data_IF_678957197894
#
_entry.id   IF_678957197894
#
_cell.length_a   1.000
_cell.length_b   1.000
_cell.length_c   1.000
_cell.angle_alpha   90.00
_cell.angle_beta   90.00
_cell.angle_gamma   90.00
#
_symmetry.space_group_name_H-M   'P 1'
#
loop_
_entity.id
_entity.type
_entity.pdbx_description
1 polymer ?
2 polymer ?
3 non-polymer ?
4 non-polymer ?
5 water ?
#
# COMPACT_ATOMS: atom_id res chain seq x y z
N UNK A 1 -3.30 22.50 -2.72
CA UNK A 1 -2.52 21.68 -1.83
C UNK A 1 -1.06 21.93 -2.13
N UNK A 2 -0.25 21.95 -1.10
CA UNK A 2 1.10 22.43 -1.19
C UNK A 2 2.09 21.44 -1.84
N UNK A 3 1.62 20.28 -2.20
CA UNK A 3 2.46 19.29 -2.84
C UNK A 3 2.27 19.23 -4.35
N UNK A 4 1.33 20.02 -4.87
CA UNK A 4 0.98 20.08 -6.28
C UNK A 4 1.04 21.49 -6.86
N UNK A 5 1.58 21.62 -8.07
CA UNK A 5 1.57 22.84 -8.88
C UNK A 5 1.06 22.51 -10.27
N UNK A 6 -0.10 23.05 -10.63
CA UNK A 6 -0.69 22.88 -11.92
C UNK A 6 -0.35 23.97 -12.96
N UNK A 7 -0.50 23.60 -14.23
CA UNK A 7 -0.23 24.52 -15.29
C UNK A 7 -1.08 25.76 -15.11
N UNK A 8 -0.45 26.89 -15.22
CA UNK A 8 -1.11 28.16 -15.13
C UNK A 8 -1.19 28.69 -13.72
N UNK A 9 -0.89 27.87 -12.73
CA UNK A 9 -0.68 28.35 -11.38
C UNK A 9 0.72 28.96 -11.11
N UNK A 10 0.89 29.68 -10.03
CA UNK A 10 2.16 30.27 -9.74
C UNK A 10 2.69 30.03 -8.32
N UNK A 11 3.99 29.87 -8.12
CA UNK A 11 4.57 29.95 -6.78
C UNK A 11 5.21 31.31 -6.66
N UNK A 12 4.73 32.09 -5.72
CA UNK A 12 5.23 33.43 -5.46
C UNK A 12 6.52 33.50 -4.70
N UNK A 13 7.07 34.68 -4.59
CA UNK A 13 8.33 34.84 -3.95
C UNK A 13 8.22 34.40 -2.49
N UNK A 14 9.20 33.62 -2.08
CA UNK A 14 9.30 33.06 -0.77
C UNK A 14 8.17 32.10 -0.37
N UNK A 15 7.53 31.50 -1.35
CA UNK A 15 6.59 30.45 -1.13
C UNK A 15 7.18 29.16 -1.69
N UNK A 16 6.58 28.03 -1.37
CA UNK A 16 7.12 26.72 -1.71
C UNK A 16 6.08 25.64 -1.80
N UNK A 17 6.39 24.59 -2.55
CA UNK A 17 5.84 23.27 -2.40
C UNK A 17 6.48 22.57 -1.20
N UNK A 18 5.72 21.76 -0.51
CA UNK A 18 6.22 21.01 0.61
C UNK A 18 5.56 19.65 0.72
N UNK A 19 6.30 18.65 1.07
CA UNK A 19 5.74 17.37 1.44
C UNK A 19 6.67 16.71 2.45
N UNK A 20 6.17 16.48 3.64
CA UNK A 20 6.97 15.90 4.67
C UNK A 20 8.26 16.69 4.90
N UNK A 21 9.41 16.11 4.75
CA UNK A 21 10.61 16.87 5.01
C UNK A 21 11.24 17.55 3.76
N UNK A 22 10.51 17.59 2.67
CA UNK A 22 10.97 18.18 1.46
C UNK A 22 10.29 19.52 1.23
N UNK A 23 11.04 20.48 0.70
CA UNK A 23 10.56 21.79 0.24
C UNK A 23 11.13 22.20 -1.14
N UNK A 24 10.32 22.79 -2.00
CA UNK A 24 10.77 23.31 -3.30
C UNK A 24 10.44 24.78 -3.30
N UNK A 25 11.45 25.59 -3.10
CA UNK A 25 11.23 26.96 -2.76
C UNK A 25 11.70 28.02 -3.75
N UNK A 26 10.80 28.91 -4.07
CA UNK A 26 11.09 30.05 -4.89
C UNK A 26 11.60 31.18 -3.99
N UNK A 27 12.89 31.21 -3.80
CA UNK A 27 13.49 32.12 -2.87
C UNK A 27 13.51 33.59 -3.28
N UNK A 28 13.65 34.44 -2.29
CA UNK A 28 13.73 35.85 -2.47
C UNK A 28 14.96 36.27 -3.22
N UNK A 29 15.95 35.42 -3.26
CA UNK A 29 17.18 35.71 -3.97
C UNK A 29 17.11 35.30 -5.43
N UNK A 30 15.94 34.83 -5.83
CA UNK A 30 15.57 34.35 -7.17
C UNK A 30 16.04 32.92 -7.47
N UNK A 31 16.71 32.29 -6.55
CA UNK A 31 17.06 30.90 -6.69
C UNK A 31 15.91 29.95 -6.31
N UNK A 32 15.67 28.95 -7.14
CA UNK A 32 14.71 27.90 -6.93
C UNK A 32 15.43 26.65 -6.47
N UNK A 33 15.17 26.27 -5.23
CA UNK A 33 15.91 25.26 -4.56
C UNK A 33 15.00 24.16 -4.01
N UNK A 34 15.38 22.92 -4.26
CA UNK A 34 14.79 21.75 -3.65
C UNK A 34 15.59 21.40 -2.40
N UNK A 35 14.98 21.50 -1.23
CA UNK A 35 15.65 21.08 -0.02
C UNK A 35 15.07 19.75 0.41
N UNK A 36 15.94 18.79 0.57
CA UNK A 36 15.54 17.49 0.96
C UNK A 36 16.67 16.72 1.60
N UNK A 37 16.44 15.45 1.76
CA UNK A 37 17.44 14.51 2.24
C UNK A 37 17.90 13.54 1.23
N UNK A 38 17.86 13.87 -0.04
CA UNK A 38 18.08 12.83 -1.01
C UNK A 38 18.81 13.30 -2.23
N UNK A 39 19.54 14.39 -2.11
CA UNK A 39 20.15 14.94 -3.27
C UNK A 39 19.25 16.07 -3.73
N UNK A 40 19.78 17.27 -3.65
CA UNK A 40 19.09 18.48 -3.92
C UNK A 40 19.03 18.84 -5.37
N UNK A 41 18.45 19.98 -5.65
CA UNK A 41 18.33 20.51 -6.97
C UNK A 41 18.16 22.00 -6.82
N UNK A 42 18.74 22.77 -7.72
CA UNK A 42 18.53 24.20 -7.78
C UNK A 42 18.65 24.73 -9.20
N UNK A 43 17.94 25.78 -9.50
CA UNK A 43 18.04 26.46 -10.77
C UNK A 43 19.39 27.13 -10.97
N UNK A 44 20.07 27.41 -9.87
CA UNK A 44 21.23 28.26 -9.85
C UNK A 44 21.01 29.68 -10.37
N UNK A 45 19.94 30.32 -9.96
CA UNK A 45 19.62 31.63 -10.47
C UNK A 45 19.73 32.77 -9.45
N UNK A 46 20.64 32.61 -8.49
CA UNK A 46 20.77 33.56 -7.42
C UNK A 46 21.15 34.88 -8.00
N UNK A 47 20.43 35.91 -7.61
CA UNK A 47 20.70 37.26 -8.03
C UNK A 47 20.36 37.55 -9.48
N UNK A 48 19.67 36.64 -10.13
CA UNK A 48 19.39 36.81 -11.54
C UNK A 48 18.12 37.59 -11.73
N UNK A 49 17.49 37.95 -10.66
CA UNK A 49 16.19 38.55 -10.77
C UNK A 49 15.69 39.16 -9.50
N UNK A 50 14.57 39.87 -9.57
CA UNK A 50 13.89 40.39 -8.40
C UNK A 50 12.37 40.09 -8.31
N UNK A 51 11.91 39.80 -7.11
CA UNK A 51 10.52 39.45 -6.90
C UNK A 51 10.14 38.28 -7.79
N UNK A 52 11.03 37.32 -7.90
CA UNK A 52 10.83 36.21 -8.79
C UNK A 52 9.71 35.25 -8.41
N UNK A 53 9.11 34.67 -9.45
CA UNK A 53 8.04 33.73 -9.35
C UNK A 53 8.22 32.56 -10.31
N UNK A 54 7.56 31.48 -9.98
CA UNK A 54 7.68 30.21 -10.64
C UNK A 54 6.35 29.76 -11.21
N UNK A 55 6.33 29.45 -12.49
CA UNK A 55 5.18 29.00 -13.22
C UNK A 55 5.43 27.64 -13.90
N UNK A 56 4.40 26.81 -14.05
CA UNK A 56 4.47 25.61 -14.85
C UNK A 56 3.68 25.90 -16.10
N UNK A 57 4.32 25.77 -17.23
CA UNK A 57 3.64 26.05 -18.48
C UNK A 57 2.84 24.89 -19.07
N UNK A 58 2.34 25.10 -20.29
CA UNK A 58 1.48 24.17 -20.97
C UNK A 58 2.26 23.15 -21.80
N UNK A 59 3.56 23.15 -21.63
CA UNK A 59 4.41 22.12 -22.13
C UNK A 59 5.11 21.29 -21.03
N UNK A 60 4.77 21.47 -19.79
CA UNK A 60 5.45 20.76 -18.74
C UNK A 60 6.76 21.31 -18.23
N UNK A 61 7.14 22.50 -18.67
CA UNK A 61 8.34 23.16 -18.22
C UNK A 61 8.06 24.17 -17.10
N UNK A 62 8.97 24.30 -16.17
CA UNK A 62 8.92 25.35 -15.17
C UNK A 62 9.54 26.58 -15.77
N UNK A 63 9.00 27.76 -15.49
CA UNK A 63 9.54 29.02 -15.89
C UNK A 63 9.70 29.96 -14.71
N UNK A 64 10.88 30.47 -14.46
CA UNK A 64 11.10 31.51 -13.48
C UNK A 64 11.02 32.86 -14.17
N UNK A 65 10.16 33.73 -13.65
CA UNK A 65 9.94 35.08 -14.18
C UNK A 65 10.31 36.13 -13.18
N UNK A 66 10.89 37.22 -13.67
CA UNK A 66 11.39 38.28 -12.86
C UNK A 66 10.56 39.52 -12.97
N UNK A 67 10.67 40.39 -11.99
CA UNK A 67 9.88 41.59 -11.94
C UNK A 67 10.17 42.53 -13.09
N UNK A 68 11.42 42.62 -13.46
CA UNK A 68 11.74 43.22 -14.71
C UNK A 68 11.80 42.12 -15.69
N UNK A 69 10.71 41.73 -16.34
CA UNK A 69 10.83 40.44 -16.98
C UNK A 69 11.83 40.71 -18.04
N UNK A 70 11.44 40.91 -19.28
CA UNK A 70 10.29 40.33 -19.97
C UNK A 70 10.35 38.85 -20.26
N UNK A 71 11.50 38.37 -20.66
CA UNK A 71 11.70 36.96 -20.85
C UNK A 71 12.05 36.25 -19.54
N UNK A 72 11.74 34.97 -19.46
CA UNK A 72 11.97 34.22 -18.24
C UNK A 72 13.42 34.18 -17.86
N UNK A 73 13.68 34.17 -16.59
CA UNK A 73 14.97 33.99 -16.05
C UNK A 73 15.57 32.61 -16.29
N UNK A 74 14.74 31.57 -16.26
CA UNK A 74 15.19 30.21 -16.37
C UNK A 74 14.03 29.39 -16.89
N UNK A 75 14.32 28.41 -17.71
CA UNK A 75 13.32 27.48 -18.21
C UNK A 75 13.83 26.09 -18.07
N UNK A 76 13.03 25.17 -17.55
CA UNK A 76 13.51 23.83 -17.31
C UNK A 76 12.43 22.75 -17.51
N UNK A 77 12.75 21.69 -18.23
CA UNK A 77 14.00 21.53 -18.93
C UNK A 77 14.12 22.54 -20.08
N UNK A 78 15.31 22.69 -20.57
CA UNK A 78 15.59 23.77 -21.47
C UNK A 78 14.78 23.71 -22.75
N UNK A 79 14.61 22.52 -23.30
CA UNK A 79 13.82 22.27 -24.50
C UNK A 79 13.00 21.03 -24.32
N UNK A 80 11.80 21.06 -24.81
CA UNK A 80 10.87 20.01 -24.55
C UNK A 80 10.08 19.59 -25.82
N UNK A 81 9.80 18.31 -25.99
CA UNK A 81 9.06 17.80 -27.16
C UNK A 81 7.61 17.35 -26.86
N UNK A 82 7.12 17.79 -25.73
CA UNK A 82 5.82 17.51 -25.21
C UNK A 82 4.73 18.19 -25.99
N UNK A 83 3.54 17.65 -25.91
CA UNK A 83 2.33 18.28 -26.42
C UNK A 83 1.86 19.44 -25.58
N UNK A 84 1.13 20.36 -26.21
CA UNK A 84 0.50 21.40 -25.48
C UNK A 84 -0.65 20.86 -24.68
N UNK A 85 -0.77 21.26 -23.44
CA UNK A 85 -1.82 20.77 -22.62
C UNK A 85 -1.66 21.15 -21.17
N UNK A 86 -2.43 20.52 -20.30
CA UNK A 86 -2.34 20.76 -18.88
C UNK A 86 -1.42 19.74 -18.23
N UNK A 87 -0.52 20.24 -17.42
CA UNK A 87 0.51 19.45 -16.75
C UNK A 87 0.43 19.61 -15.21
N UNK A 88 1.03 18.71 -14.47
CA UNK A 88 1.10 18.79 -13.02
C UNK A 88 2.48 18.50 -12.48
N UNK A 89 2.97 19.32 -11.57
CA UNK A 89 4.19 19.06 -10.83
C UNK A 89 3.82 18.59 -9.43
N UNK A 90 4.34 17.46 -9.05
CA UNK A 90 4.08 16.86 -7.77
C UNK A 90 5.38 16.70 -7.01
N UNK A 91 5.43 17.20 -5.80
CA UNK A 91 6.52 16.96 -4.89
C UNK A 91 6.11 15.74 -4.07
N UNK A 92 6.68 14.62 -4.43
CA UNK A 92 6.29 13.30 -3.94
C UNK A 92 6.96 12.76 -2.70
N UNK A 93 6.57 11.56 -2.31
CA UNK A 93 7.13 10.85 -1.16
C UNK A 93 8.59 10.50 -1.35
N UNK A 94 9.04 10.55 -2.60
CA UNK A 94 10.44 10.41 -2.97
C UNK A 94 11.31 11.62 -2.69
N UNK A 95 10.67 12.69 -2.26
CA UNK A 95 11.28 13.97 -1.99
C UNK A 95 11.83 14.65 -3.25
N UNK A 96 11.20 14.39 -4.36
CA UNK A 96 11.55 14.98 -5.63
C UNK A 96 10.34 15.56 -6.32
N UNK A 97 10.56 16.49 -7.24
CA UNK A 97 9.50 17.05 -8.01
C UNK A 97 9.53 16.43 -9.39
N UNK A 98 8.44 15.81 -9.77
CA UNK A 98 8.25 15.19 -11.06
C UNK A 98 7.05 15.84 -11.76
N UNK A 99 7.21 16.07 -13.05
CA UNK A 99 6.17 16.68 -13.86
C UNK A 99 5.51 15.62 -14.71
N UNK A 100 4.20 15.58 -14.64
CA UNK A 100 3.36 14.65 -15.35
C UNK A 100 2.39 15.33 -16.31
N UNK A 101 2.23 14.80 -17.50
CA UNK A 101 1.19 15.25 -18.40
C UNK A 101 1.30 14.83 -19.85
N UNK A 102 0.34 15.24 -20.65
CA UNK A 102 -0.75 16.08 -20.21
C UNK A 102 -1.92 15.31 -19.64
N UNK A 103 -3.00 15.99 -19.31
CA UNK A 103 -4.11 15.32 -18.72
C UNK A 103 -4.67 14.28 -19.68
N UNK A 104 -5.00 13.12 -19.14
CA UNK A 104 -5.56 12.04 -19.91
C UNK A 104 -7.01 11.60 -19.53
N UNK A 105 -7.46 11.93 -18.34
CA UNK A 105 -8.79 11.65 -17.88
C UNK A 105 -9.14 12.64 -16.78
N UNK A 106 -10.41 12.98 -16.72
CA UNK A 106 -10.96 13.81 -15.68
C UNK A 106 -12.41 13.52 -15.38
N UNK A 107 -12.75 13.65 -14.13
CA UNK A 107 -14.12 13.72 -13.73
C UNK A 107 -14.67 15.13 -14.10
N UNK A 108 -15.97 15.27 -14.06
CA UNK A 108 -16.63 16.48 -14.49
C UNK A 108 -16.40 17.68 -13.63
N UNK A 109 -16.50 18.85 -14.21
CA UNK A 109 -16.39 20.12 -13.51
C UNK A 109 -17.40 20.21 -12.40
N UNK A 110 -17.09 20.87 -11.31
CA UNK A 110 -18.11 21.21 -10.33
C UNK A 110 -18.24 22.73 -10.32
N UNK A 111 -19.38 23.25 -10.74
CA UNK A 111 -20.52 22.50 -11.18
C UNK A 111 -21.53 23.56 -11.60
N UNK B 1 6.70 -0.72 -3.50
CA UNK B 1 5.57 0.00 -2.95
C UNK B 1 5.85 1.44 -2.61
N UNK B 2 5.00 2.29 -3.12
CA UNK B 2 5.05 3.72 -2.92
C UNK B 2 4.17 4.08 -1.72
N UNK B 3 4.66 4.94 -0.86
CA UNK B 3 3.91 5.34 0.32
C UNK B 3 2.59 6.04 -0.05
N UNK B 4 1.55 5.87 0.74
CA UNK B 4 0.30 6.50 0.48
C UNK B 4 0.39 8.02 0.65
N UNK B 5 -0.21 8.75 -0.27
CA UNK B 5 -0.39 10.20 -0.20
C UNK B 5 -1.90 10.59 -0.22
N UNK B 6 -2.25 11.54 0.61
CA UNK B 6 -3.63 11.88 0.86
C UNK B 6 -4.41 12.34 -0.38
N UNK B 7 -3.78 13.13 -1.22
CA UNK B 7 -4.41 13.77 -2.36
C UNK B 7 -4.04 13.24 -3.75
N UNK B 8 -3.10 12.31 -3.83
CA UNK B 8 -2.56 11.80 -5.07
C UNK B 8 -2.35 10.29 -5.04
N UNK B 9 -2.69 9.60 -6.11
CA UNK B 9 -2.40 8.18 -6.32
C UNK B 9 -1.44 8.04 -7.50
N UNK B 10 -0.37 7.28 -7.34
CA UNK B 10 0.65 7.08 -8.33
C UNK B 10 0.45 5.74 -9.03
N UNK B 11 0.97 5.56 -10.24
CA UNK B 11 0.77 4.32 -10.96
C UNK B 11 1.33 3.12 -10.15
N UNK B 12 0.60 2.03 -10.16
CA UNK B 12 0.82 0.79 -9.41
C UNK B 12 0.15 0.79 -8.01
N UNK B 13 -0.14 1.95 -7.46
CA UNK B 13 -0.90 2.02 -6.23
C UNK B 13 -2.36 1.56 -6.39
N UNK B 14 -2.92 1.07 -5.31
CA UNK B 14 -4.27 0.59 -5.26
C UNK B 14 -5.06 1.15 -4.06
N UNK B 15 -6.37 1.18 -4.18
CA UNK B 15 -7.25 1.55 -3.12
C UNK B 15 -8.36 0.52 -2.96
N UNK B 16 -8.65 0.13 -1.74
CA UNK B 16 -9.70 -0.81 -1.47
C UNK B 16 -10.36 -0.63 -0.11
N UNK B 17 -11.56 -1.15 0.03
CA UNK B 17 -12.22 -1.21 1.29
C UNK B 17 -12.33 0.14 2.01
N UNK B 18 -12.82 1.13 1.28
CA UNK B 18 -13.12 2.47 1.77
C UNK B 18 -11.94 3.41 1.90
N UNK B 19 -10.80 3.01 1.39
CA UNK B 19 -9.67 3.87 1.24
C UNK B 19 -10.02 5.08 0.33
N UNK B 20 -9.43 6.22 0.58
CA UNK B 20 -9.75 7.41 -0.16
C UNK B 20 -8.60 8.35 -0.44
N UNK B 21 -8.85 9.21 -1.42
CA UNK B 21 -8.16 10.44 -1.59
C UNK B 21 -9.06 11.53 -1.06
N UNK B 22 -8.47 12.58 -0.51
CA UNK B 22 -9.18 13.66 0.10
C UNK B 22 -8.49 14.99 -0.12
N UNK B 23 -9.26 16.03 -0.39
CA UNK B 23 -8.83 17.42 -0.28
C UNK B 23 -10.00 18.34 -0.01
N UNK B 24 -9.81 19.27 0.90
CA UNK B 24 -10.89 20.13 1.36
C UNK B 24 -12.06 19.25 1.77
N UNK B 25 -13.24 19.52 1.26
CA UNK B 25 -14.41 18.72 1.54
C UNK B 25 -14.69 17.61 0.53
N UNK B 26 -13.79 17.42 -0.40
CA UNK B 26 -13.87 16.38 -1.43
C UNK B 26 -13.18 15.10 -0.99
N UNK B 27 -13.76 13.99 -1.36
CA UNK B 27 -13.13 12.69 -1.27
C UNK B 27 -13.41 11.78 -2.47
N UNK B 28 -12.44 10.98 -2.84
CA UNK B 28 -12.66 9.91 -3.77
C UNK B 28 -12.50 8.61 -3.05
N UNK B 29 -13.59 7.89 -2.86
CA UNK B 29 -13.62 6.65 -2.10
C UNK B 29 -13.83 5.37 -2.94
N UNK B 30 -12.96 4.40 -2.77
CA UNK B 30 -13.17 3.09 -3.32
C UNK B 30 -13.90 2.32 -2.24
N UNK B 31 -15.20 2.31 -2.35
CA UNK B 31 -16.09 1.75 -1.37
C UNK B 31 -16.05 0.23 -1.28
N UNK B 32 -16.48 -0.28 -0.15
CA UNK B 32 -16.53 -1.71 0.10
C UNK B 32 -17.61 -2.41 -0.71
N UNK B 33 -18.41 -1.65 -1.43
CA UNK B 33 -19.42 -2.18 -2.34
C UNK B 33 -19.07 -2.18 -3.81
N UNK B 34 -17.80 -1.90 -4.12
CA UNK B 34 -17.24 -1.91 -5.46
C UNK B 34 -17.49 -0.65 -6.29
N UNK B 35 -18.10 0.35 -5.67
CA UNK B 35 -18.36 1.63 -6.27
C UNK B 35 -17.28 2.67 -5.93
N UNK B 36 -16.78 3.34 -6.94
CA UNK B 36 -15.80 4.39 -6.77
C UNK B 36 -16.54 5.70 -6.80
N UNK B 37 -16.49 6.43 -5.73
CA UNK B 37 -17.33 7.58 -5.59
C UNK B 37 -16.59 8.86 -5.26
N UNK B 38 -16.87 9.92 -5.96
CA UNK B 38 -16.31 11.18 -5.65
C UNK B 38 -17.39 12.12 -5.09
N UNK B 39 -17.19 12.54 -3.85
CA UNK B 39 -18.20 13.30 -3.15
C UNK B 39 -17.69 14.57 -2.52
N UNK B 40 -18.62 15.47 -2.27
CA UNK B 40 -18.38 16.76 -1.68
C UNK B 40 -19.23 16.95 -0.44
N UNK B 41 -18.62 17.47 0.61
CA UNK B 41 -19.28 17.71 1.88
C UNK B 41 -19.40 16.52 2.79
N UNK B 42 -18.32 16.17 3.45
CA UNK B 42 -18.21 14.91 4.17
C UNK B 42 -19.29 13.87 3.91
N UNK B 43 -19.24 13.26 2.71
CA UNK B 43 -20.04 12.09 2.38
C UNK B 43 -21.23 12.25 1.48
N UNK B 44 -21.75 13.44 1.29
CA UNK B 44 -23.09 13.40 0.79
C UNK B 44 -23.40 13.64 -0.67
N UNK B 45 -23.04 14.76 -1.22
CA UNK B 45 -23.38 15.06 -2.59
C UNK B 45 -22.39 14.33 -3.48
N UNK B 46 -22.88 13.41 -4.28
CA UNK B 46 -22.04 12.64 -5.16
C UNK B 46 -21.76 13.41 -6.43
N UNK B 47 -20.54 13.85 -6.62
CA UNK B 47 -20.09 14.46 -7.87
C UNK B 47 -19.95 13.53 -9.09
N UNK B 48 -19.42 12.35 -8.86
CA UNK B 48 -19.20 11.35 -9.89
C UNK B 48 -19.14 10.00 -9.21
N UNK B 49 -19.55 8.97 -9.93
CA UNK B 49 -19.42 7.61 -9.47
C UNK B 49 -19.21 6.64 -10.63
N UNK B 50 -18.55 5.54 -10.38
CA UNK B 50 -18.42 4.52 -11.37
C UNK B 50 -19.75 3.81 -11.62
N UNK B 51 -20.66 3.90 -10.67
CA UNK B 51 -21.87 3.14 -10.69
C UNK B 51 -21.70 1.64 -10.75
N UNK B 52 -20.79 1.12 -9.95
CA UNK B 52 -20.49 -0.29 -9.93
C UNK B 52 -20.78 -0.91 -8.62
N UNK B 53 -21.69 -0.34 -7.87
CA UNK B 53 -22.10 -0.87 -6.60
C UNK B 53 -22.71 -2.24 -6.73
N UNK B 54 -22.32 -3.16 -5.86
CA UNK B 54 -22.79 -4.52 -5.90
C UNK B 54 -22.07 -5.45 -6.87
N UNK B 55 -21.11 -4.92 -7.58
CA UNK B 55 -20.28 -5.73 -8.44
C UNK B 55 -19.26 -6.63 -7.77
N UNK B 56 -18.92 -6.40 -6.53
CA UNK B 56 -18.04 -7.30 -5.82
C UNK B 56 -17.89 -6.98 -4.35
N UNK B 57 -17.48 -7.93 -3.53
CA UNK B 57 -17.16 -7.57 -2.17
C UNK B 57 -15.67 -7.35 -1.82
N UNK B 58 -14.77 -7.63 -2.74
CA UNK B 58 -13.35 -7.42 -2.54
C UNK B 58 -12.69 -6.61 -3.68
N UNK B 59 -13.42 -5.65 -4.22
CA UNK B 59 -12.94 -4.84 -5.35
C UNK B 59 -11.83 -3.88 -4.99
N UNK B 60 -10.94 -3.65 -5.94
CA UNK B 60 -9.88 -2.69 -5.80
C UNK B 60 -9.75 -1.80 -7.02
N UNK B 61 -9.31 -0.60 -6.80
CA UNK B 61 -8.95 0.33 -7.84
C UNK B 61 -7.44 0.48 -7.99
N UNK B 62 -6.99 0.55 -9.22
CA UNK B 62 -5.59 0.63 -9.55
C UNK B 62 -5.35 1.59 -10.68
N UNK B 63 -4.35 2.43 -10.51
CA UNK B 63 -3.89 3.30 -11.55
C UNK B 63 -2.73 2.62 -12.24
N UNK B 64 -2.89 2.44 -13.54
CA UNK B 64 -1.95 1.76 -14.36
C UNK B 64 -0.83 2.60 -14.93
N UNK B 65 0.03 1.97 -15.71
CA UNK B 65 1.15 2.61 -16.33
C UNK B 65 0.92 3.07 -17.78
N UNK B 66 -0.34 3.15 -18.15
CA UNK B 66 -0.79 3.88 -19.31
C UNK B 66 -1.87 4.92 -18.95
N UNK B 67 -1.95 5.25 -17.66
CA UNK B 67 -2.93 6.20 -17.20
C UNK B 67 -4.34 5.68 -17.01
N UNK B 68 -4.56 4.40 -17.22
CA UNK B 68 -5.87 3.79 -17.04
C UNK B 68 -6.25 3.59 -15.59
N UNK B 69 -7.50 3.79 -15.23
CA UNK B 69 -8.03 3.42 -13.94
C UNK B 69 -8.99 2.25 -14.04
N UNK B 70 -8.62 1.13 -13.45
CA UNK B 70 -9.41 -0.08 -13.43
C UNK B 70 -9.98 -0.36 -12.05
N UNK B 71 -11.25 -0.73 -11.99
CA UNK B 71 -11.82 -1.33 -10.83
C UNK B 71 -11.92 -2.84 -11.08
N UNK B 72 -11.28 -3.58 -10.21
CA UNK B 72 -10.99 -4.98 -10.37
C UNK B 72 -11.56 -5.79 -9.23
N UNK B 73 -12.15 -6.91 -9.53
CA UNK B 73 -12.62 -7.82 -8.51
C UNK B 73 -11.60 -8.84 -8.02
N UNK B 74 -11.96 -9.65 -7.04
CA UNK B 74 -11.03 -10.63 -6.48
C UNK B 74 -10.52 -11.61 -7.52
N UNK B 75 -11.31 -11.85 -8.55
CA UNK B 75 -10.98 -12.81 -9.57
C UNK B 75 -10.13 -12.18 -10.65
N UNK B 76 -9.82 -10.92 -10.46
CA UNK B 76 -9.06 -10.14 -11.39
C UNK B 76 -9.82 -9.72 -12.66
N UNK B 77 -11.13 -9.82 -12.66
CA UNK B 77 -11.92 -9.29 -13.77
C UNK B 77 -12.13 -7.79 -13.56
N UNK B 78 -12.05 -7.02 -14.63
CA UNK B 78 -12.25 -5.60 -14.51
C UNK B 78 -13.73 -5.28 -14.63
N UNK B 79 -14.26 -4.77 -13.56
CA UNK B 79 -15.57 -4.19 -13.41
C UNK B 79 -15.82 -2.83 -14.10
N UNK B 80 -14.81 -1.99 -14.16
CA UNK B 80 -14.90 -0.67 -14.79
C UNK B 80 -13.52 -0.28 -15.26
N UNK B 81 -13.40 0.32 -16.43
CA UNK B 81 -12.17 0.92 -16.79
C UNK B 81 -12.39 2.28 -17.43
N UNK B 82 -11.49 3.20 -17.17
CA UNK B 82 -11.53 4.47 -17.84
C UNK B 82 -11.05 4.32 -19.28
N UNK B 83 -11.29 5.31 -20.11
CA UNK B 83 -11.02 5.16 -21.52
C UNK B 83 -9.59 5.50 -21.92
N UNK B 84 -8.79 5.86 -20.95
CA UNK B 84 -7.43 6.31 -21.21
C UNK B 84 -6.45 5.28 -21.59
N UNK B 85 -5.56 5.64 -22.48
CA UNK B 85 -4.37 4.87 -22.64
C UNK B 85 -3.26 5.54 -23.38
N UNK B 86 -2.44 6.25 -22.61
CA UNK B 86 -1.30 6.95 -23.09
C UNK B 86 -0.07 6.10 -23.22
N UNK B 87 1.04 6.75 -23.39
CA UNK B 87 2.31 6.11 -23.57
C UNK B 87 2.76 5.44 -22.25
N UNK B 88 3.48 4.34 -22.34
CA UNK B 88 3.91 3.65 -21.16
C UNK B 88 4.80 4.51 -20.31
N UNK B 89 4.53 4.51 -19.03
CA UNK B 89 5.28 5.30 -18.10
C UNK B 89 4.54 5.43 -16.79
N UNK B 90 4.89 6.45 -16.03
CA UNK B 90 4.36 6.70 -14.71
C UNK B 90 3.33 7.83 -14.71
N UNK B 91 2.20 7.59 -14.11
CA UNK B 91 1.07 8.49 -14.12
C UNK B 91 0.64 8.87 -12.69
N UNK B 92 -0.13 9.93 -12.59
CA UNK B 92 -0.60 10.38 -11.34
C UNK B 92 -2.07 10.75 -11.42
N UNK B 93 -2.83 10.34 -10.44
CA UNK B 93 -4.22 10.72 -10.27
C UNK B 93 -4.23 11.71 -9.11
N UNK B 94 -4.67 12.91 -9.39
CA UNK B 94 -4.75 13.96 -8.41
C UNK B 94 -6.19 14.35 -8.08
N UNK B 95 -6.53 14.37 -6.81
CA UNK B 95 -7.80 14.92 -6.42
C UNK B 95 -7.58 16.40 -6.16
N UNK B 96 -7.97 17.19 -7.13
CA UNK B 96 -7.73 18.62 -7.13
C UNK B 96 -8.66 19.50 -6.29
N UNK B 97 -8.17 20.68 -5.95
CA UNK B 97 -8.93 21.64 -5.17
C UNK B 97 -10.17 22.16 -5.86
N UNK B 98 -10.24 22.05 -7.17
CA UNK B 98 -11.39 22.44 -7.95
C UNK B 98 -12.48 21.36 -8.05
N UNK B 99 -12.31 20.29 -7.31
CA UNK B 99 -13.24 19.19 -7.26
C UNK B 99 -13.16 18.11 -8.31
N UNK B 100 -12.17 18.16 -9.16
CA UNK B 100 -12.01 17.18 -10.20
C UNK B 100 -10.92 16.23 -9.84
N UNK B 101 -11.12 14.97 -10.17
CA UNK B 101 -10.09 13.97 -10.14
C UNK B 101 -9.54 13.83 -11.54
N UNK B 102 -8.26 14.06 -11.68
CA UNK B 102 -7.54 14.10 -12.95
C UNK B 102 -6.30 13.20 -13.00
N UNK B 103 -6.18 12.46 -14.08
CA UNK B 103 -5.02 11.66 -14.31
C UNK B 103 -4.12 12.40 -15.28
N UNK B 104 -2.87 12.56 -14.89
CA UNK B 104 -1.83 13.16 -15.67
C UNK B 104 -0.66 12.20 -15.91
N UNK B 105 -0.22 12.13 -17.15
CA UNK B 105 1.01 11.47 -17.48
C UNK B 105 1.27 11.31 -18.95
N UNK B 106 2.38 10.70 -19.31
CA UNK B 106 3.36 10.15 -18.38
C UNK B 106 4.31 11.17 -17.81
N UNK B 107 5.25 10.76 -17.00
CA UNK B 107 6.17 11.68 -16.42
C UNK B 107 7.01 12.27 -17.52
N UNK B 108 7.15 13.57 -17.51
CA UNK B 108 7.99 14.26 -18.42
C UNK B 108 9.45 14.37 -17.98
N UNK B 109 9.68 14.85 -16.76
CA UNK B 109 11.00 15.07 -16.21
C UNK B 109 10.92 15.06 -14.68
N UNK B 110 12.06 14.90 -14.04
CA UNK B 110 12.18 14.90 -12.60
C UNK B 110 13.43 15.58 -12.08
N UNK B 111 13.37 16.11 -10.86
CA UNK B 111 14.53 16.68 -10.21
C UNK B 111 15.53 15.60 -9.80
N UNK B 112 15.12 14.36 -9.93
CA UNK B 112 15.80 13.19 -9.38
C UNK B 112 17.16 12.74 -9.87
N UNK B 113 17.46 12.75 -11.14
CA UNK B 113 16.79 13.47 -12.14
C UNK B 113 16.10 12.49 -13.05
N UNK C 1 9.24 -14.68 14.94
CA UNK C 1 8.67 -13.35 14.96
C UNK C 1 7.51 -13.17 15.94
N UNK C 2 7.53 -12.04 16.65
CA UNK C 2 6.67 -11.81 17.78
C UNK C 2 5.21 -11.47 17.47
N UNK C 3 4.92 -11.23 16.21
CA UNK C 3 3.57 -11.05 15.78
C UNK C 3 2.84 -12.33 15.31
N UNK C 4 3.54 -13.45 15.30
CA UNK C 4 3.03 -14.72 14.82
C UNK C 4 3.21 -15.92 15.78
N UNK C 5 2.18 -16.73 15.95
CA UNK C 5 2.26 -18.01 16.64
C UNK C 5 1.71 -19.08 15.70
N UNK C 6 2.56 -20.03 15.34
CA UNK C 6 2.19 -21.20 14.55
C UNK C 6 1.84 -22.42 15.38
N UNK C 7 1.12 -23.35 14.77
CA UNK C 7 0.69 -24.57 15.41
C UNK C 7 1.90 -25.29 15.97
N UNK C 8 1.77 -25.70 17.20
CA UNK C 8 2.79 -26.47 17.87
C UNK C 8 3.81 -25.64 18.62
N UNK C 9 3.83 -24.36 18.38
CA UNK C 9 4.60 -23.44 19.17
C UNK C 9 3.89 -23.02 20.45
N UNK C 10 4.65 -22.50 21.39
CA UNK C 10 4.12 -22.15 22.69
C UNK C 10 4.46 -20.72 23.11
N UNK C 11 3.59 -20.05 23.82
CA UNK C 11 3.97 -18.83 24.46
C UNK C 11 4.11 -19.18 25.94
N UNK C 12 5.30 -19.01 26.49
CA UNK C 12 5.60 -19.31 27.87
C UNK C 12 5.02 -18.29 28.85
N UNK C 13 5.11 -18.59 30.14
CA UNK C 13 4.56 -17.74 31.16
C UNK C 13 5.24 -16.37 31.07
N UNK C 14 4.41 -15.35 31.04
CA UNK C 14 4.78 -13.95 30.97
C UNK C 14 5.52 -13.58 29.66
N UNK C 15 5.33 -14.38 28.64
CA UNK C 15 5.67 -14.01 27.30
C UNK C 15 4.44 -13.56 26.49
N UNK C 16 4.66 -13.00 25.31
CA UNK C 16 3.61 -12.41 24.55
C UNK C 16 3.88 -12.27 23.07
N UNK C 17 2.85 -12.29 22.27
CA UNK C 17 2.83 -11.68 20.98
C UNK C 17 2.73 -10.16 21.15
N UNK C 18 3.36 -9.45 20.24
CA UNK C 18 3.25 -8.01 20.08
C UNK C 18 3.34 -7.54 18.66
N UNK C 19 2.61 -6.50 18.38
CA UNK C 19 2.81 -5.68 17.23
C UNK C 19 2.46 -4.24 17.56
N UNK C 20 3.41 -3.35 17.37
CA UNK C 20 3.20 -1.93 17.64
C UNK C 20 2.69 -1.76 19.08
N UNK C 21 1.54 -1.15 19.26
CA UNK C 21 1.06 -0.89 20.60
C UNK C 21 0.30 -2.06 21.26
N UNK C 22 0.01 -3.08 20.49
CA UNK C 22 -0.79 -4.20 20.95
C UNK C 22 0.08 -5.34 21.43
N UNK C 23 -0.38 -6.01 22.47
CA UNK C 23 0.22 -7.21 23.05
C UNK C 23 -0.83 -8.27 23.45
N UNK C 24 -0.52 -9.53 23.22
CA UNK C 24 -1.34 -10.68 23.62
C UNK C 24 -0.48 -11.49 24.62
N UNK C 25 -0.77 -11.38 25.89
CA UNK C 25 0.10 -11.83 26.94
C UNK C 25 -0.40 -13.04 27.73
N UNK C 26 0.44 -14.04 27.85
CA UNK C 26 0.15 -15.21 28.66
C UNK C 26 0.65 -14.89 30.06
N UNK C 27 -0.24 -14.38 30.90
CA UNK C 27 0.15 -13.82 32.19
C UNK C 27 0.50 -14.83 33.27
N UNK C 28 1.25 -14.37 34.25
CA UNK C 28 1.62 -15.16 35.40
C UNK C 28 0.46 -15.57 36.27
N UNK C 29 -0.62 -14.83 36.21
CA UNK C 29 -1.84 -15.18 36.91
C UNK C 29 -2.71 -16.20 36.15
N UNK C 30 -2.22 -16.64 35.02
CA UNK C 30 -2.88 -17.58 34.13
C UNK C 30 -3.96 -16.98 33.17
N UNK C 31 -4.18 -15.68 33.26
CA UNK C 31 -5.06 -14.98 32.36
C UNK C 31 -4.35 -14.64 31.06
N UNK C 32 -5.01 -14.84 29.94
CA UNK C 32 -4.46 -14.49 28.65
C UNK C 32 -5.18 -13.27 28.20
N UNK C 33 -4.47 -12.17 28.07
CA UNK C 33 -5.10 -10.93 27.73
C UNK C 33 -4.48 -10.13 26.60
N UNK C 34 -5.34 -9.56 25.78
CA UNK C 34 -4.99 -8.70 24.70
C UNK C 34 -5.12 -7.29 25.21
N UNK C 35 -4.01 -6.58 25.21
CA UNK C 35 -3.95 -5.16 25.53
C UNK C 35 -3.75 -4.37 24.22
N UNK C 36 -4.65 -3.43 23.96
CA UNK C 36 -4.64 -2.63 22.76
C UNK C 36 -5.39 -1.30 22.96
N UNK C 37 -5.26 -0.38 22.01
CA UNK C 37 -5.93 0.88 22.10
C UNK C 37 -7.27 0.65 21.51
N UNK C 38 -8.11 -0.11 22.15
CA UNK C 38 -9.32 -0.52 21.50
C UNK C 38 -10.08 -1.46 22.42
N UNK C 39 -10.78 -2.41 21.84
CA UNK C 39 -11.42 -3.40 22.66
C UNK C 39 -10.49 -4.57 22.81
N UNK C 40 -10.17 -4.90 24.06
CA UNK C 40 -9.30 -5.97 24.42
C UNK C 40 -10.08 -7.26 24.43
N UNK C 41 -9.48 -8.28 24.99
CA UNK C 41 -10.00 -9.62 25.01
C UNK C 41 -9.32 -10.30 26.17
N UNK C 42 -10.01 -11.19 26.87
CA UNK C 42 -9.43 -11.97 27.97
C UNK C 42 -9.95 -13.37 27.89
N UNK C 43 -9.13 -14.32 28.25
CA UNK C 43 -9.58 -15.65 28.49
C UNK C 43 -10.47 -15.73 29.76
N UNK C 44 -10.32 -14.79 30.66
CA UNK C 44 -10.93 -14.79 31.97
C UNK C 44 -10.57 -15.99 32.80
N UNK C 45 -9.30 -16.26 32.86
CA UNK C 45 -8.82 -17.48 33.38
C UNK C 45 -7.89 -17.23 34.62
N UNK C 46 -8.12 -16.12 35.29
CA UNK C 46 -7.29 -15.67 36.40
C UNK C 46 -7.31 -16.72 37.51
N UNK C 47 -6.14 -17.13 37.94
CA UNK C 47 -5.97 -18.04 39.02
C UNK C 47 -6.34 -19.48 38.77
N UNK C 48 -6.56 -19.86 37.54
CA UNK C 48 -6.96 -21.20 37.21
C UNK C 48 -5.79 -22.14 36.98
N UNK C 49 -4.59 -21.69 37.16
CA UNK C 49 -3.44 -22.53 36.88
C UNK C 49 -2.15 -21.94 37.35
N UNK C 50 -1.10 -22.75 37.25
CA UNK C 50 0.21 -22.36 37.69
C UNK C 50 1.19 -22.44 36.54
N UNK C 51 2.01 -21.42 36.40
CA UNK C 51 3.02 -21.40 35.36
C UNK C 51 2.42 -21.66 33.97
N UNK C 52 1.34 -21.00 33.67
CA UNK C 52 0.61 -21.33 32.50
C UNK C 52 1.31 -20.96 31.20
N UNK C 53 1.05 -21.76 30.18
CA UNK C 53 1.54 -21.58 28.85
C UNK C 53 0.41 -21.73 27.81
N UNK C 54 0.63 -21.13 26.66
CA UNK C 54 -0.33 -21.07 25.60
C UNK C 54 0.19 -21.74 24.34
N UNK C 55 -0.62 -22.54 23.71
CA UNK C 55 -0.25 -23.14 22.47
C UNK C 55 -1.39 -23.04 21.45
N UNK C 56 -1.03 -23.01 20.18
CA UNK C 56 -1.96 -23.10 19.10
C UNK C 56 -1.91 -24.52 18.57
N UNK C 57 -3.07 -25.17 18.51
CA UNK C 57 -3.14 -26.56 18.12
C UNK C 57 -3.31 -26.79 16.61
N UNK C 58 -3.51 -28.05 16.25
CA UNK C 58 -3.62 -28.42 14.86
C UNK C 58 -5.04 -28.32 14.29
N UNK C 59 -5.91 -27.72 15.07
CA UNK C 59 -7.26 -27.37 14.68
C UNK C 59 -7.61 -25.87 14.72
N UNK C 60 -6.62 -25.03 14.98
CA UNK C 60 -6.81 -23.61 15.10
C UNK C 60 -7.31 -23.07 16.44
N UNK C 61 -7.25 -23.89 17.46
CA UNK C 61 -7.65 -23.51 18.78
C UNK C 61 -6.44 -23.20 19.67
N UNK C 62 -6.58 -22.18 20.47
CA UNK C 62 -5.66 -21.89 21.53
C UNK C 62 -5.93 -22.79 22.73
N UNK C 63 -4.87 -23.30 23.34
CA UNK C 63 -4.97 -24.09 24.54
C UNK C 63 -4.06 -23.49 25.62
N UNK C 64 -4.63 -23.18 26.76
CA UNK C 64 -3.87 -22.80 27.93
C UNK C 64 -3.63 -24.01 28.79
N UNK C 65 -2.37 -24.28 29.04
CA UNK C 65 -1.94 -25.41 29.83
C UNK C 65 -1.29 -25.00 31.16
N UNK C 66 -1.50 -25.82 32.16
CA UNK C 66 -1.03 -25.56 33.49
C UNK C 66 -0.01 -26.59 33.92
N UNK C 67 0.95 -26.16 34.71
CA UNK C 67 1.98 -27.03 35.20
C UNK C 67 1.38 -28.11 36.09
N UNK C 68 0.31 -27.76 36.77
CA UNK C 68 -0.27 -28.60 37.79
C UNK C 68 -1.40 -29.48 37.28
N UNK C 69 -1.68 -29.46 35.99
CA UNK C 69 -2.74 -30.29 35.47
C UNK C 69 -2.48 -30.82 34.09
N UNK C 70 -2.95 -32.02 33.84
CA UNK C 70 -2.82 -32.68 32.57
C UNK C 70 -3.63 -32.17 31.41
N UNK C 71 -4.87 -31.82 31.67
CA UNK C 71 -5.78 -31.30 30.66
C UNK C 71 -5.77 -29.76 30.66
N UNK C 72 -6.05 -29.15 29.55
CA UNK C 72 -5.92 -27.69 29.45
C UNK C 72 -6.86 -26.97 30.39
N UNK C 73 -6.39 -25.83 30.86
CA UNK C 73 -7.18 -24.89 31.61
C UNK C 73 -8.36 -24.30 30.78
N UNK C 74 -8.13 -24.04 29.51
CA UNK C 74 -9.04 -23.34 28.63
C UNK C 74 -8.70 -23.75 27.20
N UNK C 75 -9.71 -23.95 26.38
CA UNK C 75 -9.51 -24.06 24.96
C UNK C 75 -10.54 -23.23 24.21
N UNK C 76 -10.05 -22.47 23.24
CA UNK C 76 -10.87 -21.55 22.50
C UNK C 76 -10.60 -21.55 20.98
N UNK C 77 -11.63 -21.65 20.17
CA UNK C 77 -12.97 -21.92 20.61
C UNK C 77 -13.13 -23.35 21.17
N UNK C 78 -14.08 -23.54 22.04
CA UNK C 78 -14.19 -24.79 22.76
C UNK C 78 -14.40 -25.92 21.75
N UNK C 79 -15.21 -25.66 20.75
CA UNK C 79 -15.45 -26.62 19.69
C UNK C 79 -15.29 -26.03 18.31
N UNK C 80 -14.60 -26.75 17.47
CA UNK C 80 -14.40 -26.39 16.09
C UNK C 80 -14.61 -27.59 15.14
N UNK C 81 -14.84 -27.29 13.87
CA UNK C 81 -14.96 -28.30 12.83
C UNK C 81 -13.93 -28.12 11.73
N UNK C 82 -12.70 -27.87 12.11
CA UNK C 82 -11.63 -27.61 11.19
C UNK C 82 -10.89 -28.86 10.78
N UNK C 83 -10.29 -28.80 9.61
CA UNK C 83 -9.37 -29.81 9.17
C UNK C 83 -8.17 -29.83 10.09
N UNK C 84 -7.63 -30.99 10.34
CA UNK C 84 -6.40 -31.09 11.05
C UNK C 84 -5.27 -30.63 10.13
N UNK C 85 -4.41 -29.79 10.67
CA UNK C 85 -3.42 -29.13 9.86
C UNK C 85 -2.61 -28.07 10.58
N UNK C 86 -1.92 -27.27 9.80
CA UNK C 86 -1.15 -26.18 10.32
C UNK C 86 -1.90 -24.84 10.27
N UNK C 87 -1.93 -24.16 11.39
CA UNK C 87 -2.64 -22.90 11.58
C UNK C 87 -1.64 -21.77 12.02
N UNK C 88 -2.03 -20.52 11.88
CA UNK C 88 -1.25 -19.39 12.33
C UNK C 88 -2.09 -18.36 13.04
N UNK C 89 -1.67 -17.93 14.21
CA UNK C 89 -2.23 -16.78 14.89
C UNK C 89 -1.36 -15.57 14.60
N UNK C 90 -1.98 -14.55 14.07
CA UNK C 90 -1.33 -13.30 13.76
C UNK C 90 -1.95 -12.09 14.51
N UNK C 91 -1.12 -11.33 15.19
CA UNK C 91 -1.52 -10.10 15.82
C UNK C 91 -1.28 -9.02 14.79
N UNK C 92 -2.34 -8.62 14.14
CA UNK C 92 -2.26 -7.72 13.02
C UNK C 92 -2.17 -6.25 13.33
N UNK C 93 -2.08 -5.45 12.28
CA UNK C 93 -2.07 -4.01 12.36
C UNK C 93 -3.39 -3.48 12.89
N UNK C 94 -4.40 -4.31 12.85
CA UNK C 94 -5.70 -4.05 13.42
C UNK C 94 -5.78 -4.14 14.96
N UNK C 95 -4.68 -4.51 15.59
CA UNK C 95 -4.62 -4.71 17.02
C UNK C 95 -5.40 -5.92 17.61
N UNK C 96 -5.68 -6.87 16.76
CA UNK C 96 -6.36 -8.09 17.13
C UNK C 96 -5.60 -9.33 16.70
N UNK C 97 -5.91 -10.43 17.35
CA UNK C 97 -5.35 -11.70 17.03
C UNK C 97 -6.35 -12.49 16.23
N UNK C 98 -5.97 -12.85 15.02
CA UNK C 98 -6.78 -13.65 14.14
C UNK C 98 -6.10 -14.97 13.83
N UNK C 99 -6.83 -16.06 13.94
CA UNK C 99 -6.32 -17.37 13.62
C UNK C 99 -6.76 -17.76 12.21
N UNK C 100 -5.79 -18.13 11.40
CA UNK C 100 -5.93 -18.47 9.99
C UNK C 100 -5.50 -19.91 9.69
N UNK C 101 -6.28 -20.62 8.90
CA UNK C 101 -5.86 -21.91 8.42
C UNK C 101 -6.97 -22.76 7.86
N UNK C 102 -6.63 -23.94 7.39
CA UNK C 102 -5.29 -24.48 7.45
C UNK C 102 -4.35 -23.95 6.35
N UNK C 103 -3.10 -24.34 6.37
CA UNK C 103 -2.21 -23.95 5.31
C UNK C 103 -2.70 -24.50 3.96
N UNK C 104 -2.73 -23.65 2.96
CA UNK C 104 -3.15 -24.12 1.66
C UNK C 104 -2.15 -24.17 0.50
N UNK C 105 -1.09 -23.40 0.60
CA UNK C 105 -0.01 -23.38 -0.35
C UNK C 105 1.26 -22.98 0.40
N UNK C 106 2.36 -23.58 0.02
CA UNK C 106 3.65 -23.17 0.49
C UNK C 106 4.78 -23.47 -0.46
N UNK C 107 5.85 -22.71 -0.31
CA UNK C 107 7.10 -22.96 -0.98
C UNK C 107 7.76 -24.15 -0.33
N UNK C 108 8.67 -24.84 -1.01
CA UNK C 108 9.24 -26.06 -0.46
C UNK C 108 10.04 -25.85 0.82
N UNK C 109 9.95 -26.73 1.78
CA UNK C 109 10.84 -26.69 2.92
C UNK C 109 12.28 -26.83 2.47
N UNK C 110 13.17 -25.98 2.91
CA UNK C 110 12.84 -24.87 3.71
C UNK C 110 13.65 -23.68 3.24
N UNK D 1 -7.44 0.13 2.82
CA UNK D 1 -6.09 -0.35 2.72
C UNK D 1 -5.53 -0.77 4.07
N UNK D 2 -5.06 -1.99 4.12
CA UNK D 2 -4.38 -2.55 5.25
C UNK D 2 -2.92 -2.04 5.34
N UNK D 3 -2.46 -1.61 6.51
CA UNK D 3 -1.09 -1.20 6.63
C UNK D 3 -0.10 -2.32 6.35
N UNK D 4 1.04 -1.96 5.79
CA UNK D 4 2.11 -2.86 5.43
C UNK D 4 2.79 -3.42 6.68
N UNK D 5 3.08 -4.71 6.64
CA UNK D 5 3.73 -5.40 7.74
C UNK D 5 4.92 -6.14 7.17
N UNK D 6 6.00 -6.18 7.90
CA UNK D 6 7.26 -6.67 7.41
C UNK D 6 7.33 -8.13 6.95
N UNK D 7 6.71 -9.02 7.69
CA UNK D 7 6.78 -10.44 7.51
C UNK D 7 5.50 -11.16 7.04
N UNK D 8 4.44 -10.40 6.91
CA UNK D 8 3.15 -10.93 6.54
C UNK D 8 2.42 -10.08 5.47
N UNK D 9 1.80 -10.71 4.49
CA UNK D 9 0.96 -10.06 3.50
C UNK D 9 -0.48 -10.54 3.71
N UNK D 10 -1.43 -9.64 3.85
CA UNK D 10 -2.84 -9.96 4.06
C UNK D 10 -3.68 -9.91 2.76
N UNK D 11 -4.83 -10.58 2.73
CA UNK D 11 -5.66 -10.56 1.52
C UNK D 11 -6.01 -9.09 1.13
N UNK D 12 -5.95 -8.80 -0.15
CA UNK D 12 -6.09 -7.51 -0.79
C UNK D 12 -4.77 -6.72 -0.92
N UNK D 13 -3.78 -7.08 -0.14
CA UNK D 13 -2.49 -6.45 -0.23
C UNK D 13 -1.75 -6.82 -1.49
N UNK D 14 -0.88 -5.95 -1.88
CA UNK D 14 -0.17 -5.98 -3.10
C UNK D 14 1.34 -5.66 -2.90
N UNK D 15 2.21 -6.23 -3.71
CA UNK D 15 3.63 -5.90 -3.72
C UNK D 15 4.15 -5.65 -5.12
N UNK D 16 5.02 -4.66 -5.29
CA UNK D 16 5.54 -4.33 -6.60
C UNK D 16 6.87 -3.59 -6.51
N UNK D 17 7.61 -3.59 -7.60
CA UNK D 17 8.80 -2.79 -7.73
C UNK D 17 9.80 -3.02 -6.59
N UNK D 18 10.11 -4.27 -6.34
CA UNK D 18 11.11 -4.64 -5.37
C UNK D 18 10.71 -4.56 -3.88
N UNK D 19 9.45 -4.40 -3.62
CA UNK D 19 8.92 -4.53 -2.28
C UNK D 19 9.12 -5.96 -1.83
N UNK D 20 9.23 -6.15 -0.53
CA UNK D 20 9.48 -7.46 0.03
C UNK D 20 8.87 -7.73 1.40
N UNK D 21 8.74 -9.00 1.69
CA UNK D 21 8.60 -9.54 3.03
C UNK D 21 10.00 -9.98 3.46
N UNK D 22 10.28 -9.89 4.74
CA UNK D 22 11.54 -10.26 5.30
C UNK D 22 11.45 -10.79 6.72
N UNK D 23 12.21 -11.82 7.02
CA UNK D 23 12.56 -12.20 8.36
C UNK D 23 13.95 -12.82 8.43
N UNK D 24 14.71 -12.51 9.45
CA UNK D 24 16.05 -13.03 9.57
C UNK D 24 16.79 -12.67 8.29
N UNK D 25 17.39 -13.65 7.66
CA UNK D 25 18.08 -13.40 6.42
C UNK D 25 17.31 -13.77 5.15
N UNK D 26 16.01 -13.98 5.28
CA UNK D 26 15.13 -14.33 4.19
C UNK D 26 14.39 -13.10 3.71
N UNK D 27 14.20 -13.03 2.41
CA UNK D 27 13.42 -12.03 1.72
C UNK D 27 12.49 -12.69 0.71
N UNK D 28 11.28 -12.17 0.58
CA UNK D 28 10.40 -12.55 -0.50
C UNK D 28 10.15 -11.26 -1.26
N UNK D 29 10.71 -11.19 -2.46
CA UNK D 29 10.78 -9.98 -3.24
C UNK D 29 10.01 -10.06 -4.55
N UNK D 30 9.12 -9.13 -4.77
CA UNK D 30 8.47 -8.99 -6.05
C UNK D 30 9.34 -8.07 -6.88
N UNK D 31 10.24 -8.65 -7.63
CA UNK D 31 11.21 -7.90 -8.40
C UNK D 31 10.65 -7.09 -9.56
N UNK D 32 11.43 -6.11 -9.98
CA UNK D 32 11.04 -5.17 -11.01
C UNK D 32 11.03 -5.83 -12.40
N UNK D 33 11.51 -7.05 -12.44
CA UNK D 33 11.53 -7.85 -13.63
C UNK D 33 10.38 -8.85 -13.76
N UNK D 34 9.41 -8.75 -12.88
CA UNK D 34 8.23 -9.60 -12.83
C UNK D 34 8.43 -10.95 -12.13
N UNK D 35 9.61 -11.19 -11.58
CA UNK D 35 9.93 -12.41 -10.88
C UNK D 35 9.76 -12.34 -9.36
N UNK D 36 9.02 -13.28 -8.82
CA UNK D 36 8.86 -13.30 -7.38
C UNK D 36 9.85 -14.27 -6.82
N UNK D 37 10.73 -13.78 -5.98
CA UNK D 37 11.87 -14.56 -5.51
C UNK D 37 11.98 -14.65 -3.98
N UNK D 38 12.16 -15.85 -3.44
CA UNK D 38 12.54 -16.04 -2.06
C UNK D 38 14.03 -16.38 -1.99
N UNK D 39 14.77 -15.52 -1.32
CA UNK D 39 16.21 -15.52 -1.25
C UNK D 39 16.70 -15.56 0.19
N UNK D 40 17.85 -16.15 0.44
CA UNK D 40 18.48 -16.13 1.75
C UNK D 40 19.93 -15.66 1.67
N UNK D 41 20.29 -14.66 2.43
CA UNK D 41 21.65 -14.18 2.44
C UNK D 41 21.97 -12.91 1.68
N UNK D 42 21.53 -12.74 0.45
CA UNK D 42 21.42 -13.80 -0.50
C UNK D 42 22.88 -14.15 -0.82
N UNK D 43 23.21 -15.44 -0.81
CA UNK D 43 24.55 -15.85 -1.16
C UNK D 43 24.25 -15.70 -2.62
N UNK D 44 23.60 -14.53 -2.78
CA UNK D 44 22.68 -14.14 -3.85
C UNK D 44 21.70 -15.28 -4.14
N UNK D 45 21.07 -15.78 -3.09
CA UNK D 45 20.68 -17.15 -3.04
C UNK D 45 19.21 -17.51 -3.04
N UNK D 46 18.74 -17.89 -4.20
CA UNK D 46 17.35 -18.19 -4.41
C UNK D 46 16.96 -19.61 -4.04
N UNK D 47 16.11 -19.72 -3.02
CA UNK D 47 15.29 -20.85 -2.59
C UNK D 47 14.07 -21.27 -3.41
N UNK D 48 13.33 -20.27 -3.87
CA UNK D 48 12.15 -20.46 -4.67
C UNK D 48 11.94 -19.24 -5.59
N UNK D 49 11.39 -19.46 -6.76
CA UNK D 49 10.94 -18.40 -7.62
C UNK D 49 9.73 -18.76 -8.46
N UNK D 50 8.95 -17.75 -8.81
CA UNK D 50 7.88 -17.89 -9.73
C UNK D 50 8.39 -18.29 -11.10
N UNK D 51 9.62 -17.94 -11.41
CA UNK D 51 10.18 -18.06 -12.74
C UNK D 51 9.56 -17.22 -13.83
N UNK D 52 9.19 -16.02 -13.49
CA UNK D 52 8.46 -15.17 -14.39
C UNK D 52 9.26 -13.98 -14.87
N UNK D 53 10.57 -14.06 -14.79
CA UNK D 53 11.41 -12.96 -15.16
C UNK D 53 11.18 -12.62 -16.61
N UNK D 54 11.00 -11.35 -16.89
CA UNK D 54 10.77 -10.89 -18.22
C UNK D 54 9.36 -10.93 -18.73
N UNK D 55 8.39 -11.29 -17.91
CA UNK D 55 7.00 -11.23 -18.34
C UNK D 55 6.31 -9.87 -18.10
N UNK D 56 7.01 -8.93 -17.53
CA UNK D 56 6.46 -7.59 -17.38
C UNK D 56 7.36 -6.53 -16.84
N UNK D 57 7.06 -5.28 -17.11
CA UNK D 57 7.77 -4.17 -16.55
C UNK D 57 7.12 -3.51 -15.30
N UNK D 58 5.84 -3.74 -15.09
CA UNK D 58 5.10 -3.18 -13.99
C UNK D 58 4.21 -4.23 -13.27
N UNK D 59 4.73 -5.43 -13.10
CA UNK D 59 4.02 -6.50 -12.46
C UNK D 59 3.80 -6.24 -10.96
N UNK D 60 2.73 -6.80 -10.45
CA UNK D 60 2.50 -6.79 -9.05
C UNK D 60 2.07 -8.17 -8.56
N UNK D 61 2.34 -8.47 -7.30
CA UNK D 61 1.81 -9.64 -6.67
C UNK D 61 0.68 -9.31 -5.71
N UNK D 62 -0.38 -10.11 -5.75
CA UNK D 62 -1.53 -9.90 -4.92
C UNK D 62 -2.02 -11.19 -4.26
N UNK D 63 -2.37 -11.14 -2.98
CA UNK D 63 -3.01 -12.24 -2.29
C UNK D 63 -4.49 -11.96 -2.29
N UNK D 64 -5.25 -12.89 -2.82
CA UNK D 64 -6.68 -12.82 -2.93
C UNK D 64 -7.50 -13.34 -1.77
N UNK D 65 -8.79 -13.20 -1.88
CA UNK D 65 -9.70 -13.64 -0.83
C UNK D 65 -10.13 -15.11 -0.94
N UNK D 66 -9.47 -15.85 -1.81
CA UNK D 66 -9.55 -17.29 -1.84
C UNK D 66 -8.20 -17.98 -1.59
N UNK D 67 -7.23 -17.23 -1.08
CA UNK D 67 -5.93 -17.75 -0.75
C UNK D 67 -5.00 -17.83 -1.95
N UNK D 68 -5.49 -17.40 -3.09
CA UNK D 68 -4.74 -17.37 -4.31
C UNK D 68 -3.66 -16.28 -4.32
N UNK D 69 -2.48 -16.63 -4.79
CA UNK D 69 -1.43 -15.68 -5.00
C UNK D 69 -1.18 -15.51 -6.47
N UNK D 70 -1.44 -14.32 -6.99
CA UNK D 70 -1.30 -14.02 -8.39
C UNK D 70 -0.16 -13.04 -8.66
N UNK D 71 0.61 -13.24 -9.70
CA UNK D 71 1.47 -12.23 -10.19
C UNK D 71 0.79 -11.68 -11.44
N UNK D 72 0.60 -10.39 -11.50
CA UNK D 72 -0.09 -9.79 -12.59
C UNK D 72 0.57 -8.57 -13.22
N UNK D 73 0.44 -8.47 -14.53
CA UNK D 73 0.98 -7.36 -15.28
C UNK D 73 0.08 -6.15 -15.39
N UNK D 74 0.58 -5.12 -16.04
CA UNK D 74 -0.10 -3.83 -16.09
C UNK D 74 -1.45 -3.91 -16.76
N UNK D 75 -1.60 -4.87 -17.63
CA UNK D 75 -2.79 -5.09 -18.43
C UNK D 75 -3.80 -5.94 -17.68
N UNK D 76 -3.44 -6.30 -16.47
CA UNK D 76 -4.22 -7.11 -15.61
C UNK D 76 -4.28 -8.58 -16.05
N UNK D 77 -3.33 -9.01 -16.83
CA UNK D 77 -3.21 -10.42 -17.14
C UNK D 77 -2.37 -11.15 -16.11
N UNK D 78 -2.75 -12.34 -15.74
CA UNK D 78 -1.98 -13.12 -14.82
C UNK D 78 -0.77 -13.81 -15.46
N UNK D 79 0.41 -13.58 -14.90
CA UNK D 79 1.57 -14.31 -15.37
C UNK D 79 2.01 -15.50 -14.51
N UNK D 80 1.56 -15.58 -13.29
CA UNK D 80 1.72 -16.73 -12.43
C UNK D 80 0.55 -16.78 -11.48
N UNK D 81 0.04 -17.95 -11.17
CA UNK D 81 -0.84 -18.13 -10.04
C UNK D 81 -0.60 -19.43 -9.25
N UNK D 82 -0.77 -19.38 -7.94
CA UNK D 82 -0.65 -20.57 -7.13
C UNK D 82 -1.83 -21.44 -7.42
N UNK D 83 -1.64 -22.73 -7.26
CA UNK D 83 -2.67 -23.64 -7.69
C UNK D 83 -3.97 -23.52 -6.88
N UNK D 84 -3.81 -23.33 -5.59
CA UNK D 84 -4.89 -23.30 -4.63
C UNK D 84 -5.95 -22.23 -4.76
N UNK D 85 -7.07 -22.56 -4.15
CA UNK D 85 -8.09 -21.67 -3.72
C UNK D 85 -8.89 -22.36 -2.65
N UNK D 86 -9.34 -21.61 -1.70
CA UNK D 86 -10.14 -22.12 -0.64
C UNK D 86 -11.44 -21.40 -0.58
N UNK D 87 -12.06 -21.52 0.56
CA UNK D 87 -13.26 -20.85 0.85
C UNK D 87 -13.04 -19.33 0.81
N UNK D 88 -13.98 -18.62 0.27
CA UNK D 88 -13.88 -17.21 0.29
C UNK D 88 -13.78 -16.64 1.73
N UNK D 89 -12.93 -15.66 1.93
CA UNK D 89 -12.52 -15.23 3.24
C UNK D 89 -11.28 -14.36 3.27
N UNK D 90 -10.63 -14.27 4.42
CA UNK D 90 -9.41 -13.55 4.58
C UNK D 90 -8.26 -14.52 4.82
N UNK D 91 -7.17 -14.27 4.13
CA UNK D 91 -6.01 -15.11 4.16
C UNK D 91 -4.76 -14.31 4.51
N UNK D 92 -3.73 -15.03 4.87
CA UNK D 92 -2.44 -14.48 5.11
C UNK D 92 -1.29 -15.28 4.44
N UNK D 93 -0.32 -14.56 3.93
CA UNK D 93 0.94 -15.09 3.48
C UNK D 93 2.00 -14.70 4.51
N UNK D 94 2.62 -15.67 5.10
CA UNK D 94 3.69 -15.44 6.06
C UNK D 94 5.05 -15.95 5.56
N UNK D 95 6.06 -15.09 5.65
CA UNK D 95 7.44 -15.49 5.43
C UNK D 95 7.99 -15.99 6.75
N UNK D 96 8.11 -17.29 6.84
CA UNK D 96 8.50 -17.94 8.09
C UNK D 96 9.98 -18.02 8.42
N UNK D 97 10.25 -18.20 9.70
CA UNK D 97 11.58 -18.25 10.22
C UNK D 97 12.33 -19.45 9.69
N UNK D 98 11.58 -20.43 9.20
CA UNK D 98 12.13 -21.64 8.60
C UNK D 98 12.40 -21.53 7.11
N UNK D 99 12.25 -20.35 6.58
CA UNK D 99 12.53 -20.12 5.21
C UNK D 99 11.45 -20.46 4.21
N UNK D 100 10.26 -20.79 4.67
CA UNK D 100 9.11 -21.01 3.80
C UNK D 100 8.13 -19.83 3.76
N UNK D 101 7.56 -19.57 2.60
CA UNK D 101 6.43 -18.70 2.49
C UNK D 101 5.18 -19.58 2.39
N UNK D 102 4.23 -19.31 3.27
CA UNK D 102 3.07 -20.13 3.45
C UNK D 102 1.77 -19.33 3.47
N UNK D 103 0.77 -19.77 2.74
CA UNK D 103 -0.50 -19.12 2.88
C UNK D 103 -1.46 -19.91 3.74
N UNK D 104 -2.04 -19.21 4.68
CA UNK D 104 -2.96 -19.73 5.64
C UNK D 104 -4.33 -19.03 5.51
N UNK D 105 -5.37 -19.81 5.47
CA UNK D 105 -6.72 -19.32 5.57
C UNK D 105 -7.79 -20.32 5.28
N UNK D 106 -9.06 -19.93 5.41
CA UNK D 106 -9.45 -18.57 5.80
C UNK D 106 -9.38 -18.31 7.32
N UNK D 107 -9.91 -17.19 7.79
CA UNK D 107 -9.89 -16.89 9.20
C UNK D 107 -10.81 -17.87 9.94
N UNK D 108 -10.27 -18.63 10.86
CA UNK D 108 -11.10 -19.42 11.73
C UNK D 108 -11.89 -18.62 12.79
N UNK D 109 -11.18 -17.80 13.53
CA UNK D 109 -11.73 -16.96 14.56
C UNK D 109 -10.78 -15.80 14.85
N UNK D 110 -11.30 -14.80 15.53
CA UNK D 110 -10.54 -13.63 15.90
C UNK D 110 -10.98 -13.04 17.25
N UNK D 111 -10.06 -12.37 17.93
CA UNK D 111 -10.36 -11.61 19.14
C UNK D 111 -11.33 -10.41 18.88
N UNK D 112 -11.41 -9.96 17.66
CA UNK D 112 -12.29 -8.84 17.33
C UNK D 112 -13.72 -9.20 17.46
X LIG E 1 6.54 8.82 -5.62
X LIG E 1 7.43 9.90 -5.34
X LIG E 1 7.17 7.94 -6.67
X LIG E 1 7.89 8.73 -7.55
X LIG E 1 6.14 7.34 -7.57
X LIG E 1 6.93 6.72 -8.58
X LIG F 1 17.09 31.69 2.27
X LIG F 1 16.33 32.72 1.72
X LIG F 1 18.58 31.96 2.12
X LIG F 1 18.88 32.81 1.01
X LIG F 1 19.08 30.55 1.96
X LIG F 1 20.46 30.60 1.72
X LIG G 1 4.61 8.34 4.43
X LIG G 1 5.19 8.89 3.50
X LIG G 1 5.21 7.68 5.28
X LIG H 1 6.16 15.20 8.67
X LIG H 1 5.95 16.35 8.33
X LIG H 1 5.43 14.27 8.28
X LIG I 1 -15.34 -9.25 -5.15
X LIG I 1 -14.21 -9.18 -5.60
X LIG I 1 -15.91 -10.33 -5.09
X LIG J 1 -4.34 21.85 -7.09
X LIG J 1 -4.39 20.67 -6.73
X LIG J 1 -3.60 22.75 -6.62
X LIG K 1 -8.26 20.20 -15.27
X LIG K 1 -7.40 19.54 -15.93
X LIG K 1 -8.11 20.92 -14.21
X LIG L 1 -6.64 -7.85 7.51
X LIG L 1 -8.02 -7.83 7.27
X LIG L 1 -6.50 -7.08 8.82
X LIG L 1 -7.34 -7.71 9.77
X LIG L 1 -5.05 -7.20 9.28
X LIG L 1 -4.97 -6.42 10.44
X LIG M 1 0.81 -29.16 31.02
X LIG M 1 0.05 -29.33 31.99
X LIG M 1 1.77 -28.36 30.96
X LIG N 1 4.27 -4.99 -17.26
X LIG N 1 3.13 -4.93 -16.83
X LIG N 1 4.54 -4.90 -18.48
X LIG O 1 -12.84 -8.48 4.49
X LIG O 1 -11.64 -8.39 4.09
X LIG O 1 -13.51 -7.65 5.16
#
# INVERSE_FOLDING_TARGET
>A
DNNVLLTGDVIHTDNQLSYESAAFVMQGDCNLVLYNEAGGFQSNTHGRGVDCTLRLNNRGQLEIHSANSNTPVWVYPRSVNTVRGNYAATLGPDQHVTIYGPAIWSTPAAA
>B
NIPRVRNVLFSSQVMYDNAQLATRDYSLVMRDDCNLVLTKGSKTNIVWESGTSGRGQHCFMRLGHSGELDITDDRLNTVFVSNTVGQEGDYVLILQINGQAVVYGPAVWSTAA
>C
DNNVLLTGDVIHTDNQLSYESAAFVMQGDCNLVLYNEAGGFQSNTHGRGVDCTLRLNNRGQLEIHSANSNTPVWVYPRSVNTVRGNYAATLGPDQHVTIYGPAIWSTPAAA
>D
NIPRVRNVLFSSQVMYDNAQLATRDYSLVMRDDCNLVLTKGSKTNIVWESGTSGRGQHCFMRLGHSGELDITDDRLNTVFVSNTVGQEGDYVLILQINGQAVVYGPAVWSTAA
>E hetero
1 GOL C1 O1 C2 O2 C3 O3
>F hetero
1 GOL C1 O1 C2 O2 C3 O3
>G hetero
1 FMT C O1 O2
>H hetero
1 FMT C O1 O2
>I hetero
1 FMT C O1 O2
>J hetero
1 FMT C O1 O2
>K hetero
1 FMT C O1 O2
>L hetero
1 GOL C1 O1 C2 O2 C3 O3
>M hetero
1 FMT C O1 O2
>N hetero
1 FMT C O1 O2
>O hetero
1 FMT C O1 O2
#
